data_IF_710644231410
#
_entry.id   IF_710644231410
#
_cell.length_a   1.000
_cell.length_b   1.000
_cell.length_c   1.000
_cell.angle_alpha   90.00
_cell.angle_beta   90.00
_cell.angle_gamma   90.00
#
_symmetry.space_group_name_H-M   'P 1'
#
loop_
_entity.id
_entity.type
_entity.pdbx_description
1 polymer ?
#
# COMPACT_ATOMS: atom_id res chain seq x y z
N UNK A 1 -7.98 5.54 -11.06
CA UNK A 1 -6.86 5.73 -12.13
C UNK A 1 -6.39 7.15 -11.64
N UNK A 2 -6.99 8.13 -10.62
CA UNK A 2 -6.61 9.62 -10.56
C UNK A 2 -5.12 9.30 -9.11
N UNK A 3 -6.03 7.82 -8.38
CA UNK A 3 -4.89 7.59 -7.59
C UNK A 3 -3.42 7.50 -7.55
N UNK A 4 -3.29 6.66 -8.97
CA UNK A 4 -2.01 6.14 -9.37
C UNK A 4 -1.11 7.71 -9.76
N UNK A 5 -1.81 8.45 -10.16
CA UNK A 5 -1.11 9.18 -10.92
C UNK A 5 -0.59 10.67 -9.48
N UNK A 6 -1.26 10.60 -8.60
CA UNK A 6 -1.43 11.47 -7.50
C UNK A 6 -0.26 10.23 -6.71
N UNK A 7 -0.05 9.38 -6.68
CA UNK A 7 0.91 8.54 -6.15
C UNK A 7 2.52 8.77 -6.67
N UNK A 8 2.05 8.45 -7.97
CA UNK A 8 3.74 8.98 -9.15
C UNK A 8 3.81 10.39 -8.78
N UNK A 9 3.19 11.06 -8.72
CA UNK A 9 3.58 12.57 -8.31
C UNK A 9 4.09 12.68 -6.93
N UNK A 10 3.24 12.05 -5.69
CA UNK A 10 3.80 12.35 -4.85
C UNK A 10 5.54 11.53 -4.47
N UNK A 11 5.46 10.80 -4.93
CA UNK A 11 6.85 9.45 -5.22
C UNK A 11 7.87 10.59 -5.57
N UNK A 12 7.51 10.83 -6.83
CA UNK A 12 8.38 12.08 -7.84
C UNK A 12 9.07 13.11 -7.04
N UNK A 13 8.14 13.58 -5.94
CA UNK A 13 8.49 15.17 -5.60
C UNK A 13 9.46 14.67 -4.40
N UNK A 14 8.90 13.64 -3.49
CA UNK A 14 9.80 13.27 -2.74
C UNK A 14 11.15 12.54 -3.27
N UNK A 15 11.23 11.78 -4.45
CA UNK A 15 12.90 11.97 -4.76
C UNK A 15 13.25 12.82 -5.53
N UNK A 16 12.63 13.74 -6.22
CA UNK A 16 13.40 15.31 -6.06
C UNK A 16 14.12 16.13 -5.21
N UNK A 17 13.22 15.73 -4.14
CA UNK A 17 13.99 16.48 -2.60
C UNK A 17 15.44 15.77 -2.12
N UNK A 18 15.17 14.61 -1.99
CA UNK A 18 15.58 13.45 -1.25
C UNK A 18 17.15 13.45 -1.88
N UNK A 19 16.51 12.78 -3.09
CA UNK A 19 17.98 12.61 -4.07
C UNK A 19 19.09 13.14 -4.20
N UNK A 20 18.98 14.61 -4.36
CA UNK A 20 20.12 15.71 -4.48
C UNK A 20 20.71 15.78 -3.12
N UNK A 21 19.91 15.70 -2.41
CA UNK A 21 20.55 15.60 -0.75
C UNK A 21 21.11 14.18 -0.88
N UNK A 22 20.95 13.41 -1.06
CA UNK A 22 21.13 12.30 -0.50
C UNK A 22 22.80 11.70 -1.87
N UNK A 23 22.81 12.44 -3.04
CA UNK A 23 24.37 12.31 -3.31
C UNK A 23 24.87 13.70 -3.27
N UNK A 24 24.49 14.69 -3.14
CA UNK A 24 25.51 15.48 -2.77
C UNK A 24 26.52 14.87 -1.17
N UNK A 25 25.63 14.50 0.01
CA UNK A 25 26.58 13.97 0.86
C UNK A 25 27.07 13.15 0.92
N UNK A 26 27.39 11.85 -0.42
CA UNK A 26 27.68 10.77 -0.78
C UNK A 26 27.56 9.85 -0.04
N UNK A 27 26.51 9.56 0.83
CA UNK A 27 26.11 8.40 1.62
C UNK A 27 25.25 7.46 0.78
N UNK A 28 25.51 6.78 0.19
CA UNK A 28 25.64 5.32 -0.62
C UNK A 28 24.76 4.70 0.31
N UNK A 29 24.96 4.68 1.28
CA UNK A 29 24.08 4.29 2.34
C UNK A 29 22.77 4.29 2.69
N UNK A 30 22.64 5.69 3.03
CA UNK A 30 21.41 6.34 3.09
C UNK A 30 20.45 6.65 1.58
N UNK A 31 21.09 6.43 0.56
CA UNK A 31 20.40 6.35 -0.41
C UNK A 31 19.72 5.15 -1.10
N UNK A 32 20.50 3.72 -0.60
CA UNK A 32 20.21 2.48 -0.67
C UNK A 32 18.67 2.51 -0.14
N UNK A 33 18.91 2.65 1.59
CA UNK A 33 17.95 2.64 2.75
C UNK A 33 16.67 3.51 1.99
N UNK A 34 16.72 4.56 1.40
CA UNK A 34 16.05 5.52 0.53
C UNK A 34 14.73 5.02 -0.46
N UNK A 35 15.75 4.35 -1.77
CA UNK A 35 15.28 3.67 -2.93
C UNK A 35 14.40 2.73 -2.31
N UNK A 36 15.29 2.05 -1.41
CA UNK A 36 14.11 0.76 -0.79
C UNK A 36 12.86 1.21 -0.39
N UNK A 37 12.75 1.62 0.79
CA UNK A 37 11.46 2.57 1.55
C UNK A 37 10.62 2.92 0.31
N UNK A 38 11.11 3.98 -0.77
CA UNK A 38 10.53 4.76 -1.62
C UNK A 38 9.66 3.02 -2.32
N UNK A 39 10.62 2.56 -2.86
CA UNK A 39 10.22 0.80 -3.55
C UNK A 39 9.10 0.28 -2.73
N UNK A 40 9.36 -0.23 -1.57
CA UNK A 40 8.33 -0.76 -0.74
C UNK A 40 7.41 0.18 -0.75
N UNK A 41 7.16 1.34 -0.55
CA UNK A 41 5.74 2.55 -0.42
C UNK A 41 5.29 2.09 -1.96
N UNK A 42 6.09 2.54 -2.85
CA UNK A 42 5.18 2.49 -4.08
C UNK A 42 4.79 1.30 -4.50
N UNK A 43 5.29 -0.17 -3.74
CA UNK A 43 4.78 -1.77 -4.48
C UNK A 43 3.62 -1.26 -3.21
N UNK A 44 3.58 -1.29 -2.29
CA UNK A 44 2.46 -1.55 -1.25
C UNK A 44 0.96 -0.64 -1.88
N UNK A 45 1.44 1.01 -2.43
CA UNK A 45 0.32 1.50 -2.88
C UNK A 45 -0.06 1.17 -4.64
N UNK A 46 0.88 0.70 -4.99
CA UNK A 46 0.31 -0.15 -6.20
C UNK A 46 -0.75 -0.75 -6.07
N UNK A 47 -0.04 -2.09 -5.23
CA UNK A 47 -0.85 -3.01 -4.42
C UNK A 47 -2.76 -2.74 -3.77
N UNK A 48 -2.24 -1.34 -3.25
CA UNK A 48 -3.54 -1.15 -2.76
C UNK A 48 -4.36 -0.15 -3.80
N UNK A 49 -3.42 0.29 -5.01
CA UNK A 49 -4.46 0.74 -5.89
C UNK A 49 -4.84 0.17 -7.13
N UNK A 50 -4.03 -1.02 -7.31
CA UNK A 50 -4.49 -1.93 -8.49
C UNK A 50 -5.65 -2.86 -7.85
N UNK A 51 -6.43 -2.72 -6.94
CA UNK A 51 -7.21 -3.66 -6.41
C UNK A 51 -7.01 -5.35 -7.02
N UNK A 52 -5.78 -5.29 -7.05
CA UNK A 52 -5.37 -6.86 -6.33
C UNK A 52 -6.34 -7.06 -5.22
N UNK A 53 -7.06 -8.03 -4.92
CA UNK A 53 -7.79 -8.39 -3.98
C UNK A 53 -6.75 -8.63 -2.63
N UNK A 54 -5.98 -7.63 -2.14
CA UNK A 54 -5.90 -7.31 -1.17
C UNK A 54 -7.25 -8.01 -0.16
N UNK A 55 -7.40 -9.15 0.10
CA UNK A 55 -8.52 -9.24 0.89
C UNK A 55 -9.15 -7.79 1.79
N UNK A 56 -10.11 -6.93 1.53
CA UNK A 56 -9.98 -6.03 2.58
C UNK A 56 -10.16 -6.99 3.96
N UNK A 57 -9.37 -6.10 5.19
CA UNK A 57 -9.86 -6.78 6.11
C UNK A 57 -11.35 -7.05 6.79
N UNK A 58 -12.07 -6.57 6.38
CA UNK A 58 -13.68 -6.36 5.97
C UNK A 58 -14.12 -7.64 5.15
N UNK A 59 -13.65 -8.03 4.23
CA UNK A 59 -13.95 -8.89 3.00
C UNK A 59 -13.46 -10.06 3.57
N UNK A 60 -12.65 -10.34 4.94
CA UNK A 60 -11.74 -11.54 5.56
C UNK A 60 -12.48 -11.99 7.42
N UNK A 61 -12.74 -10.60 7.33
CA UNK A 61 -14.38 -10.72 8.72
C UNK A 61 -15.57 -11.09 7.48
N UNK A 62 -16.11 -10.82 6.96
CA UNK A 62 -17.40 -11.31 6.45
C UNK A 62 -17.34 -12.35 6.17
N UNK A 63 -16.02 -12.85 5.33
CA UNK A 63 -15.95 -14.45 5.12
C UNK A 63 -15.90 -14.92 6.67
N UNK A 64 -15.63 -14.96 7.70
CA UNK A 64 -15.99 -15.69 8.98
C UNK A 64 -16.96 -15.36 9.54
N UNK A 65 -17.49 -14.42 9.59
CA UNK A 65 -18.82 -14.00 9.75
C UNK A 65 -20.14 -14.15 9.24
N UNK A 66 -19.96 -14.54 7.77
CA UNK A 66 -21.08 -14.77 7.02
C UNK A 66 -21.56 -16.23 7.65
N UNK A 67 -21.11 -17.28 7.49
CA UNK A 67 -21.30 -18.65 8.44
C UNK A 67 -21.95 -18.82 9.40
N UNK A 68 -21.22 -17.59 10.38
CA UNK A 68 -21.95 -17.21 11.96
C UNK A 68 -23.67 -16.72 11.72
N UNK A 69 -23.43 -16.01 10.30
CA UNK A 69 -24.67 -15.09 10.34
C UNK A 69 -25.79 -15.81 9.67
N UNK A 70 -25.76 -17.07 8.91
CA UNK A 70 -26.19 -18.28 8.32
C UNK A 70 -26.52 -19.26 9.67
N UNK A 71 -25.74 -19.62 10.58
CA UNK A 71 -25.77 -20.46 11.85
C UNK A 71 -27.35 -19.72 12.40
N UNK A 72 -26.96 -18.43 12.51
CA UNK A 72 -27.91 -17.71 13.76
C UNK A 72 -28.91 -17.96 12.77
N UNK A 73 -29.43 -16.94 11.41
CA UNK A 73 -30.72 -16.89 10.90
C UNK A 73 -31.11 -18.05 10.59
N UNK A 74 -30.68 -19.60 11.04
CA UNK A 74 -31.10 -20.68 10.63
C UNK A 74 -31.43 -21.74 11.83
N UNK A 75 -31.09 -20.94 13.42
CA UNK A 75 -31.47 -20.79 14.28
C UNK A 75 -32.80 -20.21 14.24
N UNK A 76 -32.62 -19.13 13.81
CA UNK A 76 -33.97 -18.18 14.47
C UNK A 76 -34.98 -18.65 13.79
N UNK A 77 -34.91 -19.18 12.42
CA UNK A 77 -36.18 -19.60 11.74
C UNK A 77 -36.66 -21.42 12.09
#
# INVERSE_FOLDING_TARGET
>A
MWSIAGLLLASAAIGAIEIPSLVKKKKYKDFVVFCFLLLLGTILSIAQSQRMNIPNPLDFITFVFQPLSKFILGLLQ
#
